data_IF_968894009286
#
_entry.id   IF_968894009286
#
_cell.length_a   1.000
_cell.length_b   1.000
_cell.length_c   1.000
_cell.angle_alpha   90.00
_cell.angle_beta   90.00
_cell.angle_gamma   90.00
#
_symmetry.space_group_name_H-M   'P 1'
#
loop_
_entity.id
_entity.type
_entity.pdbx_description
1 polymer ?
#
# COMPACT_ATOMS: atom_id res chain seq x y z
N UNK A 1 11.41 -11.32 26.30
CA UNK A 1 10.83 -12.41 25.48
C UNK A 1 10.09 -11.25 24.60
N UNK A 2 10.42 -11.14 23.04
CA UNK A 2 10.13 -10.16 22.24
C UNK A 2 9.42 -10.58 21.57
N UNK A 3 8.01 -10.20 21.34
CA UNK A 3 7.34 -10.40 20.20
C UNK A 3 5.83 -9.60 20.37
N UNK A 4 5.54 -8.24 20.59
CA UNK A 4 3.80 -7.66 20.12
C UNK A 4 3.69 -6.89 18.93
N UNK A 5 4.14 -7.89 18.37
CA UNK A 5 3.18 -7.37 16.94
C UNK A 5 2.14 -6.72 16.67
N UNK A 6 1.41 -5.51 16.83
CA UNK A 6 -0.04 -5.65 17.19
C UNK A 6 -0.59 -6.34 15.38
N UNK A 7 -1.67 -6.79 15.40
CA UNK A 7 -1.91 -7.34 14.44
C UNK A 7 -2.83 -6.02 13.58
N UNK A 8 -1.80 -5.27 12.62
CA UNK A 8 -2.61 -4.08 11.94
C UNK A 8 -3.86 -4.89 11.41
N UNK A 9 -5.00 -4.46 12.21
CA UNK A 9 -6.17 -3.97 11.34
C UNK A 9 -5.98 -3.52 10.01
N UNK A 10 -6.08 -3.84 8.69
CA UNK A 10 -6.30 -3.38 7.64
C UNK A 10 -7.13 -2.30 7.29
N UNK A 11 -6.16 -1.03 8.18
CA UNK A 11 -7.07 0.19 8.20
C UNK A 11 -7.24 0.62 6.59
N UNK A 12 -8.78 -0.02 6.16
CA UNK A 12 -9.00 -0.11 4.76
C UNK A 12 -8.57 1.90 4.14
N UNK A 13 -7.43 1.06 3.10
CA UNK A 13 -6.68 2.45 2.43
C UNK A 13 -7.33 3.39 1.81
N UNK A 14 -7.93 4.37 2.45
CA UNK A 14 -8.88 5.45 1.90
C UNK A 14 -8.16 6.11 0.53
N UNK A 15 -6.95 5.51 0.36
CA UNK A 15 -5.85 6.09 -0.91
C UNK A 15 -5.40 5.17 -1.77
N UNK A 16 -5.48 4.43 -2.55
CA UNK A 16 -5.20 3.59 -3.52
C UNK A 16 -3.49 4.98 -4.10
N UNK A 17 -2.70 3.78 -4.48
CA UNK A 17 -0.94 4.55 -4.85
C UNK A 17 -1.31 5.12 -6.23
N UNK A 18 -0.82 5.86 -6.82
CA UNK A 18 -0.63 6.96 -7.91
C UNK A 18 -0.85 6.06 -9.03
N UNK A 19 0.13 4.72 -9.20
CA UNK A 19 0.63 3.87 -9.85
C UNK A 19 -1.13 2.78 -9.69
N UNK A 20 -1.55 2.50 -8.97
CA UNK A 20 -2.80 1.45 -8.55
C UNK A 20 -4.28 2.41 -9.49
N UNK A 21 -4.06 4.24 -9.00
CA UNK A 21 -5.22 5.19 -8.85
C UNK A 21 -5.24 4.96 -10.72
N UNK A 22 -3.75 5.37 -11.36
CA UNK A 22 -3.95 5.31 -13.17
C UNK A 22 -3.94 4.15 -13.79
N UNK A 23 -3.51 3.04 -13.07
CA UNK A 23 -4.31 1.51 -13.73
C UNK A 23 -5.39 0.81 -13.32
N UNK A 24 -6.47 1.77 -12.59
CA UNK A 24 -7.55 1.56 -11.89
C UNK A 24 -8.19 0.21 -11.25
N UNK A 25 -6.36 -0.15 -10.41
CA UNK A 25 -6.19 -1.71 -10.03
C UNK A 25 -6.81 -1.16 -8.25
N UNK A 26 -6.60 -2.44 -7.94
CA UNK A 26 -7.02 -2.42 -6.31
C UNK A 26 -5.53 -2.63 -5.61
N UNK A 27 -5.26 -1.24 -4.93
CA UNK A 27 -4.38 -1.24 -4.43
C UNK A 27 -4.49 -1.59 -2.48
N UNK A 28 -3.59 -2.21 -2.17
CA UNK A 28 -3.75 -3.09 -0.76
C UNK A 28 -3.41 -1.38 -0.01
N UNK A 29 -2.42 -1.06 -0.35
CA UNK A 29 -1.79 0.62 0.52
C UNK A 29 -1.02 0.37 1.51
N UNK A 30 -0.39 -0.81 1.33
CA UNK A 30 0.49 -1.19 2.38
C UNK A 30 1.71 0.07 2.05
N UNK A 31 2.44 0.64 3.42
CA UNK A 31 3.34 1.50 3.39
C UNK A 31 5.11 0.72 3.58
N UNK A 32 6.08 1.19 3.03
CA UNK A 32 6.26 2.23 1.89
C UNK A 32 5.42 2.15 0.66
N UNK A 33 5.64 0.60 0.18
CA UNK A 33 5.36 0.56 -1.44
C UNK A 33 4.12 -0.69 -1.08
N UNK A 34 2.99 -0.43 -1.60
CA UNK A 34 2.07 -1.46 -2.17
C UNK A 34 2.66 -3.06 -2.78
N UNK A 35 1.89 -4.15 -2.16
CA UNK A 35 2.19 -5.59 -2.80
C UNK A 35 2.70 -5.27 -4.53
N UNK A 36 1.54 -5.05 -4.95
CA UNK A 36 1.36 -4.63 -6.27
C UNK A 36 2.65 -3.96 -6.60
N UNK A 37 3.42 -2.55 -6.39
CA UNK A 37 4.66 -2.30 -6.82
C UNK A 37 5.40 -2.94 -6.47
N UNK A 38 5.54 -3.46 -5.72
CA UNK A 38 6.73 -4.49 -4.82
C UNK A 38 7.01 -5.57 -5.62
N UNK A 39 5.74 -6.42 -5.82
CA UNK A 39 5.74 -7.43 -6.85
C UNK A 39 6.73 -6.90 -8.46
N UNK A 40 6.11 -5.71 -8.95
CA UNK A 40 6.79 -5.20 -9.94
C UNK A 40 7.86 -3.99 -9.84
N UNK A 41 8.27 -4.11 -8.59
CA UNK A 41 9.51 -3.35 -8.20
C UNK A 41 9.60 -1.97 -8.71
N UNK A 42 8.18 -1.09 -8.57
CA UNK A 42 7.67 0.03 -9.27
C UNK A 42 8.04 1.23 -8.41
N UNK A 43 8.09 2.27 -8.89
CA UNK A 43 8.07 3.53 -7.91
C UNK A 43 6.09 3.53 -7.54
N UNK A 44 6.13 3.49 -5.89
CA UNK A 44 5.10 3.44 -5.23
C UNK A 44 4.76 4.51 -4.68
N UNK A 45 4.32 5.63 -5.18
CA UNK A 45 3.65 6.88 -4.75
C UNK A 45 2.54 7.44 -4.27
N UNK A 46 2.43 7.85 -2.91
CA UNK A 46 1.18 8.44 -2.59
C UNK A 46 0.48 9.85 -2.62
N UNK A 47 0.32 10.48 -3.68
CA UNK A 47 -0.16 11.67 -3.61
C UNK A 47 -1.48 12.16 -2.77
N UNK A 48 -1.22 13.03 -1.78
CA UNK A 48 -3.04 13.77 -1.64
C UNK A 48 -3.13 14.49 -2.38
N UNK A 49 -4.69 14.84 -2.24
CA UNK A 49 -5.34 15.44 -2.91
C UNK A 49 -5.53 16.67 -2.50
#
# INVERSE_FOLDING_TARGET
QSNTQPAKVPRRTPMACEFCRGRKMKCDGIRPSCANCERRQIACTYQPV
#
